data_IF_200146628383
#
_entry.id   IF_200146628383
#
_cell.length_a   1.000
_cell.length_b   1.000
_cell.length_c   1.000
_cell.angle_alpha   90.00
_cell.angle_beta   90.00
_cell.angle_gamma   90.00
#
_symmetry.space_group_name_H-M   'P 1'
#
loop_
_entity.id
_entity.type
_entity.pdbx_description
1 polymer ?
#
# COMPACT_ATOMS: atom_id res chain seq x y z
N UNK A 1 -3.66 5.59 -2.78
CA UNK A 1 -5.53 5.35 -1.57
C UNK A 1 -5.58 4.57 -0.83
N UNK A 2 -4.77 3.21 -1.11
CA UNK A 2 -5.31 2.19 -0.38
C UNK A 2 -5.07 2.05 1.36
N UNK A 3 -3.55 2.72 1.39
CA UNK A 3 -3.00 2.92 2.58
C UNK A 3 -3.36 3.82 3.35
N UNK A 4 -4.15 5.17 2.28
CA UNK A 4 -4.73 6.07 3.23
C UNK A 4 -6.20 5.79 4.33
N UNK A 5 -6.83 4.57 3.00
CA UNK A 5 -8.06 4.39 3.60
C UNK A 5 -7.77 3.16 4.68
N UNK A 6 -7.16 2.18 4.96
CA UNK A 6 -6.81 1.59 6.01
C UNK A 6 -6.19 2.13 6.95
N UNK A 7 -5.56 3.18 7.40
CA UNK A 7 -4.62 4.22 7.57
C UNK A 7 -5.95 5.02 8.39
N UNK A 8 -6.74 5.00 8.06
CA UNK A 8 -8.14 6.07 8.25
C UNK A 8 -8.00 7.33 8.21
N UNK A 9 -6.40 8.02 7.94
CA UNK A 9 -6.01 9.40 7.52
C UNK A 9 -5.23 9.90 7.10
N UNK A 10 -4.44 10.99 7.00
CA UNK A 10 -3.27 11.83 6.12
C UNK A 10 -2.11 11.34 7.23
N UNK A 11 -0.99 11.01 6.17
CA UNK A 11 0.35 10.69 7.08
C UNK A 11 0.86 11.85 7.93
N UNK A 12 1.41 12.00 8.98
CA UNK A 12 2.11 13.43 9.62
C UNK A 12 3.43 12.57 9.43
N UNK A 13 4.05 11.97 8.88
CA UNK A 13 5.48 11.58 8.92
C UNK A 13 5.91 11.20 7.30
N UNK A 14 6.53 11.43 6.60
CA UNK A 14 7.14 11.03 5.33
C UNK A 14 8.44 10.97 4.91
N UNK A 15 8.70 10.08 4.92
CA UNK A 15 10.41 9.79 4.55
C UNK A 15 10.20 8.68 2.59
N UNK A 16 11.17 9.70 2.05
CA UNK A 16 11.51 9.07 0.86
C UNK A 16 12.66 8.88 0.37
N UNK A 17 13.62 7.76 0.30
CA UNK A 17 14.62 7.72 -0.89
C UNK A 17 14.43 7.13 -2.20
N UNK A 18 15.28 7.80 -2.89
CA UNK A 18 15.07 6.68 -4.78
C UNK A 18 16.44 6.78 -5.35
N UNK A 19 16.38 6.22 -6.34
CA UNK A 19 17.53 6.40 -6.96
C UNK A 19 16.93 6.68 -8.86
N UNK A 20 17.87 6.95 -9.64
CA UNK A 20 17.61 7.60 -11.14
C UNK A 20 18.78 6.79 -12.20
N UNK A 21 18.44 5.38 -12.34
CA UNK A 21 19.59 4.89 -12.60
C UNK A 21 19.41 5.10 -14.11
N UNK A 22 18.46 4.93 -15.20
CA UNK A 22 18.58 5.29 -16.49
C UNK A 22 18.44 6.56 -17.17
N UNK A 23 17.47 7.17 -16.00
CA UNK A 23 17.89 8.85 -16.63
C UNK A 23 18.20 9.40 -15.17
N UNK A 24 18.46 10.78 -15.49
CA UNK A 24 19.21 11.71 -14.46
C UNK A 24 18.15 11.93 -14.20
N UNK A 25 17.81 12.38 -13.33
CA UNK A 25 16.92 13.16 -12.09
C UNK A 25 15.15 12.32 -12.34
N UNK A 26 15.48 11.32 -12.88
CA UNK A 26 13.90 10.30 -12.90
C UNK A 26 14.14 9.11 -12.32
N UNK A 27 13.64 9.41 -10.89
CA UNK A 27 13.89 8.44 -9.85
C UNK A 27 12.95 6.89 -10.56
N UNK A 28 13.62 6.00 -10.48
CA UNK A 28 13.01 4.93 -11.49
C UNK A 28 12.87 3.53 -10.61
N UNK A 29 13.71 4.07 -8.71
CA UNK A 29 13.31 3.09 -7.73
C UNK A 29 13.04 4.18 -6.67
N UNK A 30 11.77 3.50 -5.80
CA UNK A 30 11.59 4.97 -4.71
C UNK A 30 11.60 3.65 -3.49
N UNK A 31 11.56 4.33 -2.15
CA UNK A 31 11.56 3.44 -0.94
C UNK A 31 10.68 4.59 0.25
N UNK A 32 9.54 4.46 0.32
CA UNK A 32 9.28 5.37 1.16
C UNK A 32 8.55 4.69 2.45
N UNK A 33 8.20 5.41 3.85
CA UNK A 33 7.64 5.56 4.90
C UNK A 33 7.24 6.36 5.37
N UNK A 34 5.51 6.33 5.57
CA UNK A 34 4.58 6.77 6.20
C UNK A 34 3.91 6.92 7.57
N UNK A 35 4.12 7.78 8.35
CA UNK A 35 3.63 7.78 9.97
C UNK A 35 2.69 8.39 10.31
N UNK A 36 1.66 7.51 10.61
CA UNK A 36 0.10 8.16 11.13
C UNK A 36 0.31 8.31 12.33
N UNK A 37 -0.66 9.62 12.89
CA UNK A 37 -0.85 9.67 14.11
C UNK A 37 -1.35 9.12 14.92
N UNK A 38 -2.24 7.91 14.63
CA UNK A 38 -2.83 7.04 15.46
C UNK A 38 -1.81 5.80 15.75
N UNK A 39 -0.33 5.88 15.07
CA UNK A 39 0.38 4.76 15.32
C UNK A 39 0.88 3.21 13.95
N UNK A 40 -0.44 3.63 13.08
CA UNK A 40 -0.20 3.04 11.75
C UNK A 40 0.93 3.27 11.22
N UNK A 41 1.73 2.76 10.79
CA UNK A 41 2.66 3.21 10.00
C UNK A 41 2.64 2.15 8.75
N UNK A 42 2.96 2.90 7.23
CA UNK A 42 3.08 2.05 6.44
C UNK A 42 4.55 2.23 5.64
N UNK A 43 5.27 1.45 5.23
CA UNK A 43 6.28 0.78 4.17
C UNK A 43 5.94 1.28 2.58
N UNK A 44 6.15 1.70 1.46
CA UNK A 44 5.98 1.51 0.19
C UNK A 44 7.21 1.44 -0.49
N UNK A 45 7.37 0.52 -1.33
CA UNK A 45 8.66 0.37 -2.35
C UNK A 45 7.63 0.08 -4.00
N UNK A 46 8.48 0.92 -4.61
CA UNK A 46 7.91 1.47 -6.42
C UNK A 46 9.61 1.14 -7.14
N UNK A 47 9.12 0.53 -8.29
CA UNK A 47 10.03 0.72 -9.16
C UNK A 47 10.01 -0.03 -10.44
N UNK A 48 10.20 1.07 -11.21
CA UNK A 48 9.87 0.84 -12.74
C UNK A 48 10.62 -0.35 -13.57
N UNK A 49 12.00 -1.20 -12.76
CA UNK A 49 13.03 -1.51 -13.10
C UNK A 49 12.69 -3.12 -12.64
N UNK A 50 11.64 -3.25 -12.29
CA UNK A 50 11.44 -4.76 -11.37
C UNK A 50 11.14 -5.71 -12.11
N UNK A 51 11.76 -6.61 -13.05
CA UNK A 51 11.64 -7.81 -14.23
C UNK A 51 10.14 -8.57 -13.96
N UNK A 52 9.23 -8.13 -13.28
CA UNK A 52 7.93 -8.86 -12.98
C UNK A 52 6.95 -8.25 -12.40
N UNK A 53 5.70 -7.91 -12.37
CA UNK A 53 4.66 -6.99 -12.04
C UNK A 53 4.42 -7.58 -10.68
N UNK A 54 4.46 -7.11 -9.34
CA UNK A 54 4.25 -7.50 -8.38
C UNK A 54 3.33 -6.11 -7.91
N UNK A 55 1.88 -6.47 -7.26
CA UNK A 55 1.38 -5.88 -6.71
C UNK A 55 1.05 -6.40 -5.11
N UNK A 56 1.54 -5.95 -4.46
CA UNK A 56 1.02 -6.64 -2.79
C UNK A 56 0.99 -6.00 -1.90
N UNK A 57 0.14 -5.83 -1.09
CA UNK A 57 -0.11 -5.44 -0.22
C UNK A 57 -0.03 -6.41 1.54
N UNK A 58 0.61 -6.23 2.18
CA UNK A 58 0.66 -6.73 3.18
C UNK A 58 0.15 -5.89 4.73
N UNK A 59 -0.84 -6.32 5.19
CA UNK A 59 -1.47 -5.46 6.46
C UNK A 59 -1.04 -6.33 7.71
N UNK A 60 -0.42 -5.78 8.71
CA UNK A 60 0.12 -6.53 9.77
C UNK A 60 -0.79 -5.73 11.03
N UNK A 61 -1.09 -6.74 11.72
CA UNK A 61 -2.25 -6.69 13.40
C UNK A 61 -1.62 -7.30 13.81
N UNK A 62 -1.79 -7.17 15.54
CA UNK A 62 -2.08 -7.72 16.14
C UNK A 62 -2.21 -9.35 16.71
N UNK A 63 -3.42 -9.22 15.90
CA UNK A 63 -3.88 -10.65 15.78
C UNK A 63 -3.52 -12.04 14.41
N UNK A 64 -2.54 -11.18 13.75
CA UNK A 64 -2.81 -11.85 12.42
C UNK A 64 -2.20 -10.90 11.30
N UNK A 65 -1.85 -11.24 10.00
CA UNK A 65 -1.37 -10.76 9.24
C UNK A 65 -2.23 -10.98 7.69
N UNK A 66 -2.63 -10.05 6.74
CA UNK A 66 -3.58 -10.05 5.62
C UNK A 66 -2.41 -9.98 4.49
N UNK A 67 -2.40 -10.82 3.74
CA UNK A 67 -1.71 -10.73 2.24
C UNK A 67 -2.47 -11.09 1.21
N UNK A 68 -2.34 -9.50 0.51
CA UNK A 68 -3.36 -9.36 -0.60
C UNK A 68 -2.18 -9.20 -2.03
N UNK A 69 -2.66 -10.34 -2.98
CA UNK A 69 -1.24 -10.43 -3.72
C UNK A 69 -2.39 -10.03 -5.41
N UNK A 70 -2.33 -8.99 -6.10
CA UNK A 70 -3.18 -9.05 -7.28
C UNK A 70 -2.84 -9.92 -8.19
N UNK A 71 -1.39 -10.53 -8.14
CA UNK A 71 -0.76 -11.23 -9.34
C UNK A 71 -1.48 -12.61 -9.62
N UNK A 72 -2.02 -13.02 -8.20
CA UNK A 72 -2.42 -14.31 -7.91
C UNK A 72 -4.07 -14.67 -8.59
N UNK A 73 -4.40 -15.88 -8.93
CA UNK A 73 -5.80 -16.09 -9.34
C UNK A 73 -6.90 -15.82 -7.99
N UNK A 74 -8.05 -15.42 -8.21
CA UNK A 74 -9.00 -15.05 -7.21
C UNK A 74 -9.07 -15.66 -5.68
N UNK A 75 -8.80 -17.16 -5.63
CA UNK A 75 -9.18 -17.73 -4.69
C UNK A 75 -7.92 -17.43 -3.55
N UNK A 76 -6.90 -17.52 -4.50
CA UNK A 76 -5.64 -17.12 -3.29
C UNK A 76 -5.11 -15.70 -3.56
N UNK A 77 -5.93 -14.85 -3.46
CA UNK A 77 -5.50 -13.47 -3.48
C UNK A 77 -5.58 -12.87 -2.12
N UNK A 78 -6.17 -13.37 -2.01
CA UNK A 78 -6.02 -12.70 -0.02
C UNK A 78 -6.11 -13.73 0.65
N UNK A 79 -4.37 -13.88 1.20
CA UNK A 79 -4.57 -14.85 2.98
C UNK A 79 -4.46 -14.27 4.18
N UNK A 80 -4.67 -15.37 5.25
CA UNK A 80 -4.66 -14.79 5.93
C UNK A 80 -3.69 -15.73 7.22
N UNK A 81 -2.58 -14.99 7.91
CA UNK A 81 -1.85 -15.68 8.73
C UNK A 81 -1.58 -15.41 9.80
N UNK A 82 -1.98 -16.18 10.88
CA UNK A 82 -2.26 -15.73 12.12
C UNK A 82 -1.20 -16.53 13.21
N UNK A 83 0.17 -16.14 12.62
CA UNK A 83 1.46 -16.66 13.26
C UNK A 83 1.15 -16.18 14.59
N UNK A 84 1.32 -16.23 15.98
CA UNK A 84 1.56 -15.56 16.77
C UNK A 84 2.88 -15.02 17.83
N UNK A 85 3.38 -14.15 18.21
CA UNK A 85 4.71 -14.36 19.14
C UNK A 85 4.95 -14.08 20.42
N UNK A 86 5.47 -14.70 21.25
CA UNK A 86 5.71 -14.45 22.81
C UNK A 86 6.79 -14.57 22.71
N UNK A 87 7.06 -13.30 23.71
CA UNK A 87 8.34 -13.61 24.38
C UNK A 87 8.50 -14.81 25.61
N UNK A 88 10.10 -15.27 25.33
CA UNK A 88 9.96 -16.23 26.55
C UNK A 88 11.98 -16.12 27.05
N UNK A 89 11.60 -15.48 28.03
CA UNK A 89 12.74 -14.86 28.47
C UNK A 89 13.54 -14.04 27.35
N UNK A 90 14.28 -13.85 27.14
CA UNK A 90 15.33 -13.02 26.17
C UNK A 90 14.86 -13.07 24.09
N UNK A 91 14.45 -14.02 24.26
CA UNK A 91 14.13 -14.73 22.77
C UNK A 91 12.53 -14.56 22.39
N UNK A 92 12.37 -14.14 21.20
CA UNK A 92 10.82 -14.08 20.63
C UNK A 92 10.79 -15.64 19.81
N UNK A 93 9.29 -16.46 20.43
CA UNK A 93 9.49 -17.74 19.58
C UNK A 93 7.92 -17.30 19.01
N UNK A 94 8.15 -17.83 17.24
CA UNK A 94 6.67 -17.49 16.62
C UNK A 94 6.41 -18.98 16.62
N UNK A 95 4.92 -18.82 16.90
CA UNK A 95 3.90 -20.39 17.02
C UNK A 95 3.43 -19.72 15.25
N UNK A 96 4.08 -20.52 14.52
CA UNK A 96 3.42 -20.21 12.88
C UNK A 96 2.17 -21.41 12.75
N UNK A 97 1.30 -20.71 12.02
CA UNK A 97 -0.48 -21.32 11.66
C UNK A 97 -0.47 -21.52 10.24
N UNK A 98 -1.02 -22.29 9.80
CA UNK A 98 -0.86 -22.64 8.43
C UNK A 98 -1.68 -21.50 7.78
N UNK A 99 -1.16 -20.95 6.68
CA UNK A 99 -2.17 -19.83 6.26
C UNK A 99 -3.59 -20.39 5.38
N UNK A 100 -4.13 -19.50 5.37
CA UNK A 100 -5.52 -19.90 5.59
C UNK A 100 -5.97 -18.62 3.88
N UNK A 101 -6.65 -19.19 2.76
CA UNK A 101 -6.91 -18.33 1.68
C UNK A 101 -8.17 -17.81 2.37
N UNK A 102 -8.80 -16.71 1.82
CA UNK A 102 -10.11 -16.01 2.52
C UNK A 102 -11.22 -15.93 0.94
N UNK A 103 -12.09 -15.86 1.26
CA UNK A 103 -12.79 -15.71 -0.18
C UNK A 103 -12.44 -14.55 -1.14
N UNK A 104 -12.26 -14.71 -1.74
CA UNK A 104 -12.77 -13.13 -2.70
C UNK A 104 -13.36 -13.22 -4.18
N UNK A 105 -14.19 -12.35 -3.96
CA UNK A 105 -15.53 -12.59 -5.14
C UNK A 105 -14.89 -11.78 -6.18
N UNK A 106 -14.91 -12.70 -7.20
CA UNK A 106 -14.50 -12.14 -8.66
C UNK A 106 -15.07 -11.26 -9.11
N UNK A 107 -14.53 -10.03 -9.70
CA UNK A 107 -14.73 -8.45 -10.06
C UNK A 107 -14.67 -8.26 -10.63
N UNK A 108 -14.74 -7.36 -12.16
CA UNK A 108 -14.53 -6.90 -13.03
C UNK A 108 -14.30 -5.41 -12.87
N UNK A 109 -13.19 -4.80 -12.30
CA UNK A 109 -12.71 -3.76 -11.32
C UNK A 109 -13.42 -2.35 -12.16
N UNK A 110 -13.06 -2.29 -13.62
CA UNK A 110 -13.31 -1.44 -14.89
C UNK A 110 -15.02 -1.15 -14.76
N UNK A 111 -15.62 -2.05 -14.77
CA UNK A 111 -17.07 -2.13 -14.60
C UNK A 111 -17.71 -1.71 -13.77
N UNK A 112 -17.11 -2.03 -12.70
CA UNK A 112 -17.34 -1.54 -10.77
C UNK A 112 -17.38 -0.60 -10.91
N UNK A 113 -16.17 0.63 -11.32
CA UNK A 113 -15.89 1.48 -11.29
C UNK A 113 -17.01 2.36 -12.21
N UNK A 114 -17.20 1.84 -13.36
CA UNK A 114 -18.33 2.30 -14.29
C UNK A 114 -19.47 2.58 -14.13
N UNK A 115 -20.03 1.19 -13.13
CA UNK A 115 -21.39 1.57 -11.91
C UNK A 115 -21.46 2.14 -10.79
N UNK A 116 -20.13 2.51 -10.60
CA UNK A 116 -20.67 3.67 -9.52
C UNK A 116 -20.28 5.01 -9.82
N UNK A 117 -19.87 5.24 -10.97
CA UNK A 117 -19.95 6.75 -11.45
C UNK A 117 -21.05 6.84 -11.90
N UNK A 118 -22.02 6.22 -12.52
CA UNK A 118 -23.43 6.00 -13.44
C UNK A 118 -24.42 6.69 -12.20
N UNK A 119 -23.93 5.47 -10.93
CA UNK A 119 -25.01 5.59 -9.94
C UNK A 119 -24.92 7.08 -8.91
N UNK A 120 -23.71 7.36 -8.97
CA UNK A 120 -23.32 8.70 -8.43
C UNK A 120 -23.74 10.28 -9.39
N UNK A 121 -24.04 9.66 -10.60
CA UNK A 121 -24.57 10.94 -10.95
C UNK A 121 -26.59 10.85 -11.60
N UNK A 122 -26.95 9.41 -11.45
CA UNK A 122 -28.09 9.25 -11.34
C UNK A 122 -28.28 10.01 -9.91
N UNK A 123 -27.95 9.78 -8.81
CA UNK A 123 -28.42 9.92 -7.54
C UNK A 123 -28.03 11.11 -6.64
N UNK A 124 -26.46 12.06 -6.88
CA UNK A 124 -26.31 12.57 -6.59
C UNK A 124 -24.88 12.40 -5.14
N UNK A 125 -25.00 10.88 -4.77
CA UNK A 125 -24.52 10.72 -3.80
C UNK A 125 -23.27 10.34 -4.52
N UNK A 126 -22.10 10.88 -3.59
CA UNK A 126 -20.57 10.48 -3.62
C UNK A 126 -19.73 8.84 -3.77
N UNK A 127 -19.32 8.60 -4.54
CA UNK A 127 -18.74 7.34 -4.90
C UNK A 127 -17.54 7.22 -3.34
N UNK A 128 -17.34 6.12 -3.63
CA UNK A 128 -16.40 5.73 -2.34
C UNK A 128 -15.11 6.28 -2.89
N UNK A 129 -14.40 6.21 -4.05
CA UNK A 129 -13.27 7.00 -4.58
C UNK A 129 -14.18 8.37 -5.32
N UNK A 130 -14.14 9.45 -4.62
CA UNK A 130 -14.44 10.69 -4.75
C UNK A 130 -13.29 11.74 -5.42
N UNK A 131 -13.53 12.73 -5.39
CA UNK A 131 -12.46 13.67 -5.51
C UNK A 131 -11.58 14.52 -4.71
N UNK A 132 -12.26 14.07 -3.32
CA UNK A 132 -11.77 14.56 -1.74
C UNK A 132 -10.79 13.25 -1.83
N UNK A 133 -10.54 11.92 -2.06
CA UNK A 133 -10.21 11.10 -1.47
C UNK A 133 -8.96 11.37 -2.70
N UNK A 134 -9.34 11.35 -4.23
CA UNK A 134 -7.87 11.85 -4.92
C UNK A 134 -7.49 13.27 -4.90
N UNK A 135 -7.86 14.20 -3.73
CA UNK A 135 -7.04 15.41 -3.76
C UNK A 135 -6.05 14.64 -2.45
N UNK A 136 -7.04 14.11 -1.24
CA UNK A 136 -5.73 13.72 -0.42
C UNK A 136 -4.41 12.79 -0.88
N UNK A 137 -4.88 12.22 -1.79
CA UNK A 137 -3.61 11.25 -2.29
C UNK A 137 -2.74 12.00 -3.31
N UNK A 138 -3.40 13.10 -3.99
CA UNK A 138 -2.65 13.76 -4.55
C UNK A 138 -1.53 14.95 -3.64
N UNK A 139 -1.94 15.15 -2.61
CA UNK A 139 -1.47 16.43 -1.38
C UNK A 139 -0.33 14.93 -1.02
N UNK A 140 -0.48 13.56 -0.60
CA UNK A 140 0.54 13.05 -0.41
C UNK A 140 1.97 12.98 -1.37
N UNK A 141 1.46 12.46 -2.54
CA UNK A 141 2.27 12.26 -3.61
C UNK A 141 3.39 13.28 -3.80
N UNK A 142 2.74 15.11 -3.76
CA UNK A 142 3.19 16.14 -3.60
C UNK A 142 4.38 16.39 -2.42
N UNK A 143 3.73 15.94 -1.27
CA UNK A 143 4.70 15.52 0.56
C UNK A 143 5.55 14.60 -0.35
N UNK A 144 5.84 13.57 -0.73
CA UNK A 144 6.73 12.71 -0.94
C UNK A 144 7.25 13.16 -2.10
N UNK A 145 7.18 13.71 -2.97
CA UNK A 145 8.00 14.48 -3.69
C UNK A 145 9.29 15.12 -3.19
N UNK A 146 8.66 15.82 -2.19
CA UNK A 146 9.54 17.32 -1.77
C UNK A 146 9.94 16.26 -0.43
N UNK A 147 9.74 15.22 -0.12
CA UNK A 147 10.73 14.77 1.17
C UNK A 147 11.67 13.57 0.48
N UNK A 148 11.61 13.63 -0.96
CA UNK A 148 12.64 12.51 -1.95
C UNK A 148 14.10 13.05 -1.82
N UNK A 149 14.82 12.35 -1.71
CA UNK A 149 16.34 12.45 -1.40
C UNK A 149 16.76 11.33 -2.29
N UNK A 150 17.11 11.58 -3.82
CA UNK A 150 17.69 11.19 -4.76
C UNK A 150 19.19 10.45 -4.10
N UNK A 151 19.56 9.22 -3.87
CA UNK A 151 20.85 8.87 -3.12
C UNK A 151 21.76 9.13 -4.70
N UNK A 152 21.80 9.01 -5.73
CA UNK A 152 22.78 9.47 -6.49
C UNK A 152 23.32 10.30 -7.13
N UNK A 153 22.79 11.78 -6.54
CA UNK A 153 23.39 13.19 -6.79
C UNK A 153 24.10 13.61 -5.25
N UNK A 154 24.36 12.62 -4.72
CA UNK A 154 25.13 13.02 -3.47
C UNK A 154 26.80 12.98 -3.49
N UNK A 155 27.14 12.54 -4.39
CA UNK A 155 28.52 12.26 -4.73
C UNK A 155 29.34 13.03 -5.68
N UNK A 156 28.86 14.42 -5.71
CA UNK A 156 29.52 16.08 -5.75
C UNK A 156 30.36 16.35 -4.80
#
# INVERSE_FOLDING_TARGET
SLILALAGGMPNKIYCAGCSHMTIGVVDYLSSFLGFENGISAGMQTSWLSPFKEHKLIVTGTTGSLVFDDSKPWPEKLTLFQDSMRLNGEYFIVDRASPVALPVAEAEPLKDQMRAFITCCQTGHPAASDIAEALNVQIVLDQMQTALIDTNHSQE
#
